data_IF_547049083644
#
_entry.id   IF_547049083644
#
_cell.length_a   1.000
_cell.length_b   1.000
_cell.length_c   1.000
_cell.angle_alpha   90.00
_cell.angle_beta   90.00
_cell.angle_gamma   90.00
#
_symmetry.space_group_name_H-M   'P 1'
#
loop_
_entity.id
_entity.type
_entity.pdbx_description
1 polymer ?
#
# COMPACT_ATOMS: atom_id res chain seq x y z
N UNK A 1 47.14 -3.32 -15.02
CA UNK A 1 46.38 -1.95 -15.46
C UNK A 1 44.82 -1.98 -16.00
N UNK A 2 44.29 -0.62 -15.64
CA UNK A 2 43.16 0.03 -15.77
C UNK A 2 41.75 -1.39 -15.83
N UNK A 3 40.44 -1.24 -15.24
CA UNK A 3 39.78 -0.07 -14.54
C UNK A 3 38.20 -0.65 -15.10
N UNK A 4 37.22 0.09 -13.63
CA UNK A 4 36.15 0.23 -13.89
C UNK A 4 35.08 -0.73 -14.51
N UNK A 5 34.20 -0.99 -13.52
CA UNK A 5 32.83 -0.78 -12.91
C UNK A 5 31.98 -1.68 -12.73
N UNK A 6 31.84 -2.13 -11.49
CA UNK A 6 30.33 -2.84 -11.35
C UNK A 6 29.40 -2.38 -11.50
N UNK A 7 28.69 -2.40 -12.69
CA UNK A 7 27.72 -1.07 -13.34
C UNK A 7 26.71 -2.34 -11.93
N UNK A 8 26.44 -1.94 -11.13
CA UNK A 8 25.28 -1.91 -10.05
C UNK A 8 23.72 -1.70 -10.72
N UNK A 9 22.95 -1.83 -11.43
CA UNK A 9 21.69 -1.84 -12.01
C UNK A 9 20.81 -1.94 -11.10
N UNK A 10 20.94 -0.87 -9.80
CA UNK A 10 19.90 -0.73 -8.99
C UNK A 10 18.65 -0.45 -9.56
N UNK A 11 18.34 -1.40 -9.96
CA UNK A 11 16.76 -0.49 -10.61
C UNK A 11 15.57 -0.15 -9.55
N UNK A 12 15.28 1.08 -9.57
CA UNK A 12 14.12 1.21 -8.86
C UNK A 12 12.91 0.36 -8.82
N UNK A 13 12.47 -0.39 -8.11
CA UNK A 13 11.29 -1.56 -8.05
C UNK A 13 10.37 -0.68 -6.60
N UNK A 14 10.52 0.84 -6.88
CA UNK A 14 9.87 1.19 -5.46
C UNK A 14 8.38 1.80 -6.89
N UNK A 15 7.29 1.10 -5.85
CA UNK A 15 5.80 1.88 -6.33
C UNK A 15 5.08 2.06 -7.32
N UNK A 16 4.84 0.77 -8.17
CA UNK A 16 3.87 0.45 -8.74
C UNK A 16 3.21 -0.20 -7.86
N UNK A 17 1.89 0.64 -7.25
CA UNK A 17 0.89 0.39 -6.46
C UNK A 17 -0.29 -0.61 -7.87
N UNK A 18 -0.27 -1.41 -8.13
CA UNK A 18 -1.17 -2.09 -9.10
C UNK A 18 -2.68 -1.31 -8.74
N UNK A 19 -3.28 -1.40 -9.99
CA UNK A 19 -4.55 -1.09 -9.85
C UNK A 19 -5.89 -1.69 -9.19
N UNK A 20 -5.13 -3.29 -9.29
CA UNK A 20 -6.06 -4.25 -8.79
C UNK A 20 -5.83 -4.01 -7.26
N UNK A 21 -4.51 -3.60 -6.66
CA UNK A 21 -4.49 -3.85 -4.84
C UNK A 21 -5.43 -2.49 -4.13
N UNK A 22 -5.76 -1.29 -5.20
CA UNK A 22 -6.83 -0.55 -4.77
C UNK A 22 -8.01 -0.83 -4.76
N UNK A 23 -8.16 -1.77 -5.95
CA UNK A 23 -9.87 -1.93 -6.23
C UNK A 23 -10.16 -3.41 -4.87
N UNK A 24 -9.52 -3.97 -4.30
CA UNK A 24 -9.66 -4.60 -3.63
C UNK A 24 -10.05 -4.28 -1.91
N UNK A 25 -9.65 -2.65 -1.65
CA UNK A 25 -9.95 -1.83 -0.90
C UNK A 25 -11.72 -1.39 -1.14
N UNK A 26 -11.94 -0.94 -2.20
CA UNK A 26 -12.82 -0.28 -2.82
C UNK A 26 -14.04 -1.18 -2.90
N UNK A 27 -13.85 -2.56 -3.20
CA UNK A 27 -15.27 -3.45 -3.10
C UNK A 27 -15.65 -3.23 -2.11
N UNK A 28 -15.50 -2.25 -0.73
CA UNK A 28 -15.61 -2.85 0.38
C UNK A 28 -16.10 -1.25 1.13
N UNK A 29 -15.44 -0.60 0.84
CA UNK A 29 -14.90 0.66 1.06
C UNK A 29 -15.10 1.87 0.48
N UNK A 30 -15.88 2.65 0.90
CA UNK A 30 -15.92 4.28 0.02
C UNK A 30 -15.30 5.15 0.55
N UNK A 31 -14.19 5.86 0.09
CA UNK A 31 -13.01 6.57 1.59
C UNK A 31 -13.69 7.78 1.49
N UNK A 32 -14.29 8.26 0.62
CA UNK A 32 -15.04 9.68 1.16
C UNK A 32 -16.05 9.57 2.04
N UNK A 33 -16.62 8.29 2.69
CA UNK A 33 -17.35 8.01 3.46
C UNK A 33 -17.00 7.30 4.79
N UNK A 34 -16.02 6.34 4.72
CA UNK A 34 -15.50 5.30 5.79
C UNK A 34 -14.40 5.78 6.13
N UNK A 35 -13.51 6.57 5.74
CA UNK A 35 -11.99 7.12 5.96
C UNK A 35 -11.55 8.90 6.22
N UNK A 36 -13.17 9.41 6.08
CA UNK A 36 -13.29 10.83 6.22
C UNK A 36 -12.86 11.09 7.77
N UNK A 37 -11.66 11.74 7.63
CA UNK A 37 -11.16 12.47 8.89
C UNK A 37 -10.39 11.45 9.48
N UNK A 38 -10.08 10.21 9.06
CA UNK A 38 -8.47 8.98 9.13
C UNK A 38 -7.46 9.62 8.87
N UNK A 39 -6.25 9.38 9.66
CA UNK A 39 -5.21 9.82 9.07
C UNK A 39 -4.78 8.25 8.41
N UNK A 40 -3.60 8.56 7.34
CA UNK A 40 -2.97 6.81 7.00
C UNK A 40 -2.70 5.67 8.09
N UNK A 41 -2.13 6.60 9.46
CA UNK A 41 -1.62 5.18 10.01
C UNK A 41 -2.84 5.01 10.56
N UNK A 42 -3.75 5.64 10.98
CA UNK A 42 -5.47 4.82 12.00
C UNK A 42 -5.67 4.51 10.12
N UNK A 43 -5.80 4.29 9.43
CA UNK A 43 -5.59 3.47 8.04
C UNK A 43 -5.02 2.36 8.13
N UNK A 44 -4.44 2.31 8.31
CA UNK A 44 -3.00 1.22 8.71
C UNK A 44 -3.17 0.05 9.73
N UNK A 45 -3.13 0.81 10.59
CA UNK A 45 -3.62 0.21 11.97
C UNK A 45 -5.07 -0.51 11.85
N UNK A 46 -5.95 0.02 10.96
CA UNK A 46 -7.29 -0.95 11.41
C UNK A 46 -7.68 -1.61 10.45
N UNK A 47 -6.54 -1.68 8.80
CA UNK A 47 -6.34 -2.54 7.88
C UNK A 47 -5.62 -3.58 8.63
N UNK A 48 -4.67 -3.61 9.63
CA UNK A 48 -4.31 -4.26 10.08
C UNK A 48 -4.52 -5.43 11.44
N UNK A 49 -5.88 -4.89 11.39
CA UNK A 49 -6.50 -5.63 13.04
C UNK A 49 -6.87 -7.06 12.68
N UNK A 50 -5.68 -7.67 13.28
CA UNK A 50 -6.21 -9.19 13.24
C UNK A 50 -7.44 -9.60 13.75
N UNK A 51 -8.72 -9.30 14.37
CA UNK A 51 -9.70 -9.19 14.80
C UNK A 51 -10.89 -9.31 13.41
N UNK A 52 -10.42 -8.33 12.51
CA UNK A 52 -11.00 -7.91 11.55
C UNK A 52 -10.65 -9.51 10.47
N UNK A 53 -11.82 -10.29 10.15
CA UNK A 53 -11.77 -11.12 9.13
C UNK A 53 -11.79 -10.89 7.96
N UNK A 54 -12.69 -9.94 7.42
CA UNK A 54 -12.58 -9.42 6.08
C UNK A 54 -11.07 -9.16 5.83
N UNK A 55 -10.21 -8.43 6.63
CA UNK A 55 -8.77 -7.84 6.40
C UNK A 55 -7.91 -9.10 6.02
N UNK A 56 -8.27 -9.84 6.36
CA UNK A 56 -7.38 -11.27 6.18
C UNK A 56 -5.57 -11.75 4.97
N UNK A 57 -6.59 -10.90 3.86
CA UNK A 57 -5.81 -11.07 2.57
C UNK A 57 -4.93 -9.49 2.94
N UNK A 58 -5.16 -8.51 3.66
CA UNK A 58 -4.32 -7.51 3.60
C UNK A 58 -3.46 -7.91 4.33
N UNK A 59 -2.91 -8.57 5.49
CA UNK A 59 -2.18 -9.57 6.19
C UNK A 59 -0.83 -9.56 5.15
N UNK A 60 -1.23 -10.04 3.82
CA UNK A 60 0.31 -10.61 3.11
C UNK A 60 0.96 -9.32 2.12
N UNK A 61 -0.09 -8.35 2.03
CA UNK A 61 0.98 -6.76 1.86
C UNK A 61 1.64 -6.37 2.69
N UNK A 62 3.09 -6.17 2.33
CA UNK A 62 3.65 -5.45 3.31
C UNK A 62 2.91 -4.00 3.87
N UNK A 63 3.91 -3.39 4.57
CA UNK A 63 3.38 -1.98 5.23
C UNK A 63 3.65 -0.97 4.25
N UNK A 64 4.68 -1.00 3.52
CA UNK A 64 5.04 -0.09 2.50
C UNK A 64 3.76 0.00 1.08
N UNK A 65 4.01 -1.84 0.81
CA UNK A 65 2.63 -1.70 0.04
C UNK A 65 1.00 -0.93 -0.06
N UNK A 66 1.18 -1.32 1.65
CA UNK A 66 -0.47 -1.18 2.07
C UNK A 66 -0.48 0.57 2.26
N UNK A 67 0.35 1.13 2.47
CA UNK A 67 0.90 2.59 3.01
C UNK A 67 0.48 3.25 1.55
N UNK A 68 1.15 2.65 0.30
CA UNK A 68 1.17 3.27 -0.76
C UNK A 68 -0.38 2.93 -1.50
N UNK A 69 -0.99 1.94 -1.20
CA UNK A 69 -2.35 1.80 -1.68
C UNK A 69 -3.26 3.41 -1.04
N UNK A 70 -3.17 3.41 0.47
CA UNK A 70 -3.78 4.07 1.34
C UNK A 70 -3.01 5.93 0.52
N UNK A 71 -1.90 6.16 0.37
CA UNK A 71 -1.40 7.09 -0.15
C UNK A 71 -2.01 7.44 -1.72
N UNK A 72 -2.62 6.64 -2.55
CA UNK A 72 -3.55 7.00 -3.86
C UNK A 72 -4.85 6.94 -3.50
N UNK A 73 -5.31 6.38 -3.01
CA UNK A 73 -6.57 6.47 -2.33
C UNK A 73 -7.13 7.42 -2.12
N UNK A 74 -6.46 7.87 -0.85
CA UNK A 74 -6.53 9.27 -0.08
C UNK A 74 -6.11 10.50 -0.94
N UNK A 75 -5.67 10.58 -2.59
CA UNK A 75 -5.06 11.51 -3.05
C UNK A 75 -6.52 11.58 -4.57
N UNK A 76 -7.52 11.13 -4.07
CA UNK A 76 -8.32 10.94 -5.32
C UNK A 76 -9.16 12.27 -4.74
#
# INVERSE_FOLDING_TARGET
MKRIVAMGSTLLLAGAVLAGDEQMCLDCHEPADDWQGMTREQLMADARDPDNRRHRDIQALSDEQLAAIFDALLSK
#
